data_IF_605107110674
#
_entry.id   IF_605107110674
#
_cell.length_a   1.000
_cell.length_b   1.000
_cell.length_c   1.000
_cell.angle_alpha   90.00
_cell.angle_beta   90.00
_cell.angle_gamma   90.00
#
_symmetry.space_group_name_H-M   'P 1'
#
loop_
_entity.id
_entity.type
_entity.pdbx_description
1 polymer ?
#
# COMPACT_ATOMS: atom_id res chain seq x y z
N UNK A 1 14.61 -34.02 28.23
CA UNK A 1 14.15 -32.76 27.46
C UNK A 1 15.02 -32.56 26.59
N UNK A 2 14.66 -33.20 25.35
CA UNK A 2 15.23 -32.72 24.18
C UNK A 2 15.55 -31.38 23.70
N UNK A 3 16.20 -30.52 23.57
CA UNK A 3 16.46 -29.06 22.90
C UNK A 3 17.01 -29.13 21.26
N UNK A 4 16.21 -28.19 20.70
CA UNK A 4 16.53 -28.10 19.25
C UNK A 4 17.57 -27.22 19.14
N UNK A 5 18.49 -27.49 18.97
CA UNK A 5 19.87 -26.63 18.05
C UNK A 5 19.25 -25.65 17.28
N UNK A 6 19.81 -24.64 17.64
CA UNK A 6 18.98 -23.18 16.22
C UNK A 6 19.42 -23.84 14.82
N UNK A 7 20.12 -24.85 14.37
CA UNK A 7 20.97 -25.06 12.88
C UNK A 7 19.69 -26.21 12.76
N UNK A 8 18.88 -26.92 13.36
CA UNK A 8 17.70 -27.67 13.09
C UNK A 8 16.38 -27.09 13.49
N UNK A 9 16.55 -25.72 13.28
CA UNK A 9 15.38 -24.88 13.57
C UNK A 9 14.70 -24.88 11.60
N UNK A 10 13.62 -25.09 11.24
CA UNK A 10 13.06 -24.92 9.96
C UNK A 10 13.44 -23.77 9.51
N UNK A 11 13.93 -23.48 8.32
CA UNK A 11 14.16 -21.98 7.94
C UNK A 11 12.80 -21.13 7.12
N UNK A 12 13.48 -20.07 7.13
CA UNK A 12 12.05 -19.12 6.81
C UNK A 12 11.87 -19.52 5.56
N UNK A 13 10.42 -19.73 5.07
CA UNK A 13 10.27 -19.86 3.56
C UNK A 13 10.11 -18.06 2.60
N UNK A 14 10.88 -18.17 1.76
CA UNK A 14 10.87 -17.35 0.52
C UNK A 14 10.53 -17.79 -0.40
N UNK A 15 10.10 -16.46 -0.92
CA UNK A 15 8.60 -16.47 -1.96
C UNK A 15 9.49 -15.75 -3.25
N UNK A 16 9.79 -15.56 -4.28
CA UNK A 16 9.59 -14.04 -5.38
C UNK A 16 8.87 -13.19 -5.31
N UNK A 17 8.66 -12.41 -5.30
CA UNK A 17 7.76 -10.81 -5.36
C UNK A 17 7.51 -10.80 -6.72
N UNK A 18 7.38 -11.20 -7.65
CA UNK A 18 6.91 -10.88 -8.69
C UNK A 18 5.71 -11.87 -9.49
N UNK A 19 4.55 -11.78 -9.81
CA UNK A 19 3.67 -12.62 -10.13
C UNK A 19 3.71 -13.73 -11.38
N UNK A 20 4.63 -13.54 -12.13
CA UNK A 20 5.43 -14.71 -13.23
C UNK A 20 5.95 -15.99 -12.41
N UNK A 21 6.46 -15.12 -11.70
CA UNK A 21 7.85 -16.35 -10.66
C UNK A 21 6.90 -16.88 -9.30
N UNK A 22 5.82 -16.41 -9.02
CA UNK A 22 4.65 -16.76 -8.32
C UNK A 22 3.80 -18.05 -8.54
N UNK A 23 3.53 -18.03 -9.55
CA UNK A 23 2.99 -19.05 -10.62
C UNK A 23 1.99 -18.12 -11.04
N UNK A 24 1.66 -17.33 -11.25
CA UNK A 24 0.34 -16.21 -11.95
C UNK A 24 0.37 -15.00 -12.42
N UNK A 25 -0.58 -14.47 -13.40
CA UNK A 25 -0.61 -14.03 -14.58
C UNK A 25 -2.04 -13.09 -14.19
N UNK A 26 -2.07 -11.67 -14.86
CA UNK A 26 -2.98 -11.18 -15.19
C UNK A 26 -3.70 -11.04 -16.53
N UNK A 27 -4.76 -12.01 -16.21
CA UNK A 27 -5.70 -11.97 -17.75
C UNK A 27 -6.23 -10.67 -18.28
N UNK A 28 -6.73 -11.00 -19.02
CA UNK A 28 -7.64 -9.56 -19.99
C UNK A 28 -8.96 -9.08 -18.86
N UNK A 29 -9.68 -9.83 -18.14
CA UNK A 29 -10.43 -9.08 -17.46
C UNK A 29 -9.78 -8.59 -15.63
N UNK A 30 -8.41 -8.39 -16.10
CA UNK A 30 -7.52 -7.65 -14.88
C UNK A 30 -7.71 -8.58 -13.70
N UNK A 31 -8.01 -9.73 -13.72
CA UNK A 31 -7.71 -10.82 -12.78
C UNK A 31 -6.06 -11.38 -12.49
N UNK A 32 -5.83 -11.46 -11.71
CA UNK A 32 -4.89 -12.40 -10.92
C UNK A 32 -5.31 -13.92 -11.05
N UNK A 33 -4.79 -14.89 -12.10
CA UNK A 33 -5.23 -16.18 -12.15
C UNK A 33 -3.76 -17.07 -12.27
N UNK A 34 -4.26 -18.21 -11.84
CA UNK A 34 -2.40 -18.94 -11.34
C UNK A 34 -2.53 -19.42 -13.32
N UNK A 35 -1.12 -19.73 -13.29
CA UNK A 35 -0.79 -20.18 -14.66
C UNK A 35 -0.88 -21.66 -15.01
N UNK A 36 -0.78 -22.73 -13.97
CA UNK A 36 -1.14 -23.77 -13.76
C UNK A 36 -2.17 -24.20 -14.36
N UNK A 37 -3.39 -23.18 -13.43
CA UNK A 37 -4.97 -23.97 -14.00
C UNK A 37 -5.44 -22.28 -13.89
N UNK A 38 -5.64 -21.22 -14.94
CA UNK A 38 -6.09 -20.21 -15.22
C UNK A 38 -7.47 -20.21 -14.81
N UNK A 39 -8.58 -21.18 -13.94
CA UNK A 39 -10.11 -21.16 -13.23
C UNK A 39 -9.80 -20.97 -11.45
N UNK A 40 -7.97 -21.45 -11.06
CA UNK A 40 -8.04 -20.56 -9.58
C UNK A 40 -7.73 -19.37 -9.53
N UNK A 41 -7.75 -18.63 -8.40
CA UNK A 41 -7.39 -17.39 -7.91
C UNK A 41 -6.35 -17.70 -7.34
N UNK A 42 -5.99 -16.53 -6.28
CA UNK A 42 -4.72 -17.38 -5.40
C UNK A 42 -4.85 -18.03 -4.41
N UNK A 43 -3.84 -19.55 -4.28
CA UNK A 43 -4.42 -20.36 -3.13
C UNK A 43 -3.10 -19.60 -2.07
N UNK A 44 -3.94 -19.30 -0.97
CA UNK A 44 -3.01 -18.80 0.70
C UNK A 44 -3.05 -19.96 0.93
N UNK A 45 -3.70 -21.03 1.12
CA UNK A 45 -3.27 -22.14 2.01
C UNK A 45 -2.71 -23.14 1.04
N UNK A 46 -0.91 -22.90 1.32
CA UNK A 46 -0.69 -24.07 0.68
C UNK A 46 0.47 -24.94 1.76
N UNK A 47 0.18 -24.77 3.01
CA UNK A 47 1.00 -24.86 4.00
C UNK A 47 -0.26 -25.43 5.55
N UNK A 48 -0.23 -26.06 6.21
CA UNK A 48 -0.25 -26.36 7.42
C UNK A 48 0.13 -25.27 8.50
N UNK A 49 1.68 -25.43 8.26
CA UNK A 49 2.37 -23.72 9.19
C UNK A 49 1.86 -22.38 8.44
N UNK A 50 1.08 -21.26 9.34
CA UNK A 50 0.77 -20.30 9.35
C UNK A 50 1.87 -19.35 8.34
N UNK A 51 3.01 -19.79 8.83
CA UNK A 51 4.28 -19.12 8.42
C UNK A 51 4.55 -18.79 6.81
N UNK A 52 3.69 -20.13 6.44
CA UNK A 52 4.54 -19.90 4.84
C UNK A 52 3.57 -19.37 3.80
N UNK A 53 2.46 -19.45 4.67
CA UNK A 53 0.86 -19.03 3.97
C UNK A 53 1.23 -17.13 4.07
N UNK A 54 1.78 -17.01 5.09
CA UNK A 54 1.90 -15.37 5.55
C UNK A 54 2.84 -15.09 4.72
N UNK A 55 4.34 -15.84 4.50
CA UNK A 55 4.98 -15.45 3.64
C UNK A 55 5.19 -15.47 2.33
N UNK A 56 4.18 -16.24 1.80
CA UNK A 56 3.67 -16.03 0.47
C UNK A 56 2.69 -14.76 -0.05
N UNK A 57 1.61 -14.58 0.92
CA UNK A 57 0.51 -13.77 0.92
C UNK A 57 2.03 -11.99 0.74
N UNK A 58 2.89 -12.44 1.62
CA UNK A 58 3.13 -10.71 1.46
C UNK A 58 3.75 -10.95 0.51
N UNK A 59 4.59 -12.00 0.10
CA UNK A 59 5.06 -11.74 -1.55
C UNK A 59 4.25 -11.32 -2.77
N UNK A 60 2.70 -11.84 -3.12
CA UNK A 60 1.78 -11.59 -3.51
C UNK A 60 1.21 -10.33 -3.43
N UNK A 61 1.32 -9.50 -2.40
CA UNK A 61 0.94 -8.42 -2.23
C UNK A 61 2.29 -7.18 -2.44
N UNK A 62 3.58 -7.84 -2.75
CA UNK A 62 4.10 -7.67 -3.14
C UNK A 62 4.54 -6.79 -4.29
N UNK A 63 4.13 -7.91 -5.37
CA UNK A 63 3.54 -8.04 -6.45
C UNK A 63 2.67 -7.18 -7.09
N UNK A 64 1.27 -7.27 -6.12
CA UNK A 64 0.20 -6.84 -6.52
C UNK A 64 0.47 -4.94 -6.00
N UNK A 65 0.92 -4.63 -5.30
CA UNK A 65 1.55 -3.18 -4.89
C UNK A 65 2.77 -2.57 -6.01
N UNK A 66 3.49 -3.60 -6.54
CA UNK A 66 4.24 -2.78 -7.69
C UNK A 66 3.10 -2.43 -9.03
N UNK A 67 2.13 -3.47 -9.16
CA UNK A 67 1.58 -3.62 -10.45
C UNK A 67 0.87 -1.71 -10.10
N UNK A 68 0.23 -1.82 -8.89
CA UNK A 68 -1.01 -0.64 -8.62
C UNK A 68 -0.45 0.66 -8.82
N UNK A 69 1.15 0.34 -8.12
CA UNK A 69 1.77 2.00 -8.09
C UNK A 69 2.22 2.41 -9.60
N UNK A 70 2.61 1.38 -10.50
CA UNK A 70 3.10 1.83 -11.94
C UNK A 70 1.72 2.16 -12.69
N UNK A 71 0.75 1.15 -12.03
CA UNK A 71 -0.88 1.70 -12.90
C UNK A 71 -1.28 3.38 -12.69
N UNK A 72 -1.03 3.61 -11.37
CA UNK A 72 -1.32 5.00 -11.07
C UNK A 72 -0.46 5.78 -11.49
N UNK A 73 0.82 5.61 -11.26
CA UNK A 73 2.08 6.60 -12.49
C UNK A 73 1.79 6.47 -13.55
N UNK A 74 1.12 5.30 -14.31
CA UNK A 74 0.54 5.50 -15.59
C UNK A 74 -0.58 7.06 -15.90
N UNK A 75 -1.37 6.75 -15.14
CA UNK A 75 -2.66 7.83 -14.93
C UNK A 75 -2.35 9.08 -14.45
N UNK A 76 -1.25 9.29 -14.60
CA UNK A 76 -0.42 11.09 -13.92
C UNK A 76 -0.76 11.01 -12.15
N UNK A 77 -0.25 10.35 -11.79
CA UNK A 77 -0.18 10.10 -10.20
C UNK A 77 1.57 9.84 -9.36
N UNK A 78 2.28 10.87 -8.84
CA UNK A 78 3.53 10.91 -8.51
C UNK A 78 3.39 10.51 -7.03
N UNK A 79 4.61 9.69 -7.03
CA UNK A 79 4.81 9.98 -4.94
C UNK A 79 5.31 11.29 -4.30
N UNK A 80 4.92 11.16 -3.32
CA UNK A 80 5.28 12.10 -2.67
C UNK A 80 5.95 11.86 -0.85
N UNK A 81 6.97 12.19 -0.81
CA UNK A 81 7.66 11.63 0.47
C UNK A 81 7.32 12.89 1.21
N UNK A 82 6.81 12.13 2.98
CA UNK A 82 6.10 12.76 4.21
C UNK A 82 7.21 12.47 5.08
N UNK A 83 7.67 13.70 5.85
CA UNK A 83 7.68 14.88 5.72
C UNK A 83 7.87 15.26 3.86
N UNK A 84 7.16 16.23 3.96
CA UNK A 84 7.28 16.93 2.16
C UNK A 84 8.46 17.40 2.47
N UNK A 85 9.19 17.30 1.01
CA UNK A 85 10.86 17.62 0.88
C UNK A 85 12.10 16.86 1.19
N UNK A 86 11.45 15.50 2.04
CA UNK A 86 12.36 14.35 2.75
C UNK A 86 12.95 13.67 1.11
N UNK A 87 14.36 13.43 1.66
CA UNK A 87 15.26 12.51 0.96
C UNK A 87 14.41 11.23 1.27
N UNK A 88 14.59 10.13 0.00
CA UNK A 88 14.78 8.77 0.25
C UNK A 88 15.48 8.08 0.90
N UNK A 89 16.50 8.69 1.70
CA UNK A 89 17.72 7.83 1.93
C UNK A 89 17.24 8.36 3.70
N UNK A 90 16.55 8.99 4.00
CA UNK A 90 15.64 9.22 5.60
C UNK A 90 14.58 9.31 5.51
N UNK A 91 13.70 8.48 7.05
CA UNK A 91 12.59 8.03 7.36
C UNK A 91 11.53 8.88 6.72
N UNK A 92 10.37 8.01 5.89
CA UNK A 92 9.33 8.91 5.44
C UNK A 92 8.33 7.60 5.12
N UNK A 93 7.07 8.43 4.83
CA UNK A 93 6.01 7.68 4.24
C UNK A 93 5.57 8.30 2.79
N UNK A 94 5.24 7.73 1.85
CA UNK A 94 5.13 7.76 0.63
C UNK A 94 3.17 8.03 0.50
N UNK A 95 3.16 9.02 -0.44
CA UNK A 95 1.81 9.70 -0.33
C UNK A 95 1.73 9.27 -2.10
N UNK A 96 0.31 9.88 -2.52
CA UNK A 96 0.42 9.36 -3.68
C UNK A 96 -0.22 11.21 -4.60
N UNK A 97 -0.31 11.88 -5.13
CA UNK A 97 -0.98 12.86 -5.66
C UNK A 97 -0.92 13.26 -7.33
N UNK A 98 -1.60 13.66 -7.89
CA UNK A 98 -1.85 14.03 -9.02
C UNK A 98 -1.29 15.09 -9.56
N UNK A 99 -0.48 15.03 -10.68
CA UNK A 99 1.09 15.83 -11.37
C UNK A 99 0.17 17.02 -11.39
N UNK A 100 -1.37 17.19 -12.11
CA UNK A 100 -1.94 18.59 -12.28
C UNK A 100 -2.47 18.76 -10.54
N UNK A 101 -2.20 18.98 -9.38
CA UNK A 101 -3.30 19.39 -8.57
C UNK A 101 -2.60 20.61 -7.80
N UNK A 102 -1.73 21.03 -8.73
CA UNK A 102 -1.32 22.55 -8.01
C UNK A 102 -2.48 23.66 -9.04
N UNK A 103 -3.14 23.14 -9.87
CA UNK A 103 -3.58 24.10 -10.22
C UNK A 103 -5.59 23.27 -10.77
N UNK A 104 -5.77 22.52 -10.36
CA UNK A 104 -7.03 21.56 -10.18
C UNK A 104 -7.75 22.62 -9.14
N UNK A 105 -9.23 22.99 -9.58
CA UNK A 105 -9.88 23.46 -9.15
C UNK A 105 -10.51 22.82 -7.91
N UNK A 106 -10.44 21.52 -8.26
CA UNK A 106 -10.81 20.58 -7.33
C UNK A 106 -10.05 19.21 -6.73
N UNK A 107 -9.76 19.00 -5.89
CA UNK A 107 -8.83 17.85 -5.47
C UNK A 107 -10.02 16.73 -4.33
N UNK A 108 -9.50 15.72 -4.66
CA UNK A 108 -10.45 14.87 -3.95
C UNK A 108 -9.19 14.36 -3.20
N UNK A 109 -9.47 14.00 -1.65
CA UNK A 109 -8.49 13.81 -0.92
C UNK A 109 -9.32 12.39 -0.36
N UNK A 110 -8.62 11.05 -0.68
CA UNK A 110 -8.76 10.37 0.20
C UNK A 110 -7.94 9.19 1.01
N UNK A 111 -8.57 9.52 2.32
CA UNK A 111 -7.60 8.67 3.54
C UNK A 111 -7.98 7.09 3.63
N UNK A 112 -7.00 6.63 3.06
CA UNK A 112 -7.38 4.59 2.88
C UNK A 112 -7.68 3.75 4.65
N UNK A 113 -8.24 2.96 4.40
CA UNK A 113 -7.91 2.14 5.34
C UNK A 113 -6.49 2.01 6.77
N UNK A 114 -6.63 2.09 8.09
CA UNK A 114 -4.88 1.86 8.51
C UNK A 114 -4.38 0.23 8.46
N UNK A 115 -5.10 -0.41 7.84
CA UNK A 115 -4.47 -2.01 7.17
C UNK A 115 -4.38 -2.06 6.07
N UNK A 116 -4.73 -1.51 4.89
CA UNK A 116 -4.41 -1.65 4.03
C UNK A 116 -2.97 -0.63 3.42
N UNK A 117 -2.48 -1.44 2.32
CA UNK A 117 -1.18 -0.69 1.29
C UNK A 117 -1.75 0.67 0.78
N UNK A 118 -0.89 1.32 0.64
CA UNK A 118 -1.27 2.77 0.03
C UNK A 118 -1.50 2.19 -1.61
N UNK A 119 -2.98 3.06 -2.36
CA UNK A 119 -3.46 2.68 -3.05
C UNK A 119 -4.81 1.48 -2.96
N UNK A 120 -4.62 0.30 -2.33
CA UNK A 120 -4.97 -0.95 -2.22
C UNK A 120 -6.72 -0.32 -1.35
N UNK A 121 -7.26 -0.62 -1.92
CA UNK A 121 -9.03 -1.13 -0.90
C UNK A 121 -9.07 -2.23 -0.57
N UNK A 122 -9.10 -3.43 -1.35
CA UNK A 122 -9.75 -4.38 -0.55
C UNK A 122 -8.68 -5.92 -1.76
N UNK A 123 -7.67 -6.40 -1.54
CA UNK A 123 -6.86 -7.33 -1.21
C UNK A 123 -7.54 -8.54 -2.17
N UNK A 124 -8.62 -9.18 -1.15
CA UNK A 124 -10.24 -9.95 -1.43
C UNK A 124 -10.60 -9.84 -2.89
N UNK A 125 -10.80 -8.19 -3.11
CA UNK A 125 -11.01 -8.19 -4.72
C UNK A 125 -10.17 -8.03 -5.57
N UNK A 126 -8.72 -7.66 -5.52
CA UNK A 126 -7.49 -7.37 -6.18
C UNK A 126 -7.22 -9.76 -6.80
N UNK A 127 -7.50 -10.17 -5.21
CA UNK A 127 -7.15 -11.50 -5.45
C UNK A 127 -8.24 -12.45 -5.94
N UNK A 128 -9.53 -12.02 -6.38
CA UNK A 128 -10.91 -12.49 -6.87
C UNK A 128 -11.57 -11.89 -7.77
N UNK A 129 -12.58 -11.91 -7.78
CA UNK A 129 -13.75 -11.51 -9.51
C UNK A 129 -13.46 -9.91 -9.01
N UNK A 130 -13.12 -8.96 -10.02
CA UNK A 130 -13.08 -7.84 -10.13
C UNK A 130 -11.53 -7.36 -10.20
N UNK A 131 -10.82 -8.04 -10.30
CA UNK A 131 -9.59 -7.86 -10.26
C UNK A 131 -8.98 -6.46 -9.83
N UNK A 132 -7.63 -6.30 -10.23
CA UNK A 132 -6.41 -5.29 -9.53
C UNK A 132 -7.05 -3.92 -9.77
N UNK A 133 -8.04 -3.20 -10.87
CA UNK A 133 -7.94 -2.34 -10.75
C UNK A 133 -9.66 -1.90 -9.90
N UNK A 134 -10.74 -2.54 -9.86
CA UNK A 134 -11.65 -2.32 -9.02
C UNK A 134 -11.22 -2.78 -7.70
N UNK A 135 -9.92 -3.67 -7.00
CA UNK A 135 -9.96 -3.25 -5.51
C UNK A 135 -8.83 -2.82 -5.40
N UNK A 136 -8.28 -1.83 -6.01
CA UNK A 136 -7.62 -0.47 -5.71
C UNK A 136 -8.18 0.72 -6.20
N UNK A 137 -6.84 1.91 -5.74
CA UNK A 137 -7.77 3.18 -6.28
C UNK A 137 -7.33 3.46 -7.85
N UNK A 138 -7.11 2.40 -8.76
CA UNK A 138 -6.64 3.00 -10.33
C UNK A 138 -8.20 3.32 -10.98
N UNK A 139 -9.30 2.29 -10.86
CA UNK A 139 -10.09 2.96 -11.48
C UNK A 139 -11.23 4.30 -10.65
N UNK A 140 -10.61 4.25 -9.78
CA UNK A 140 -11.14 5.47 -9.09
C UNK A 140 -10.38 6.85 -9.61
N UNK A 141 -9.24 6.74 -9.49
CA UNK A 141 -8.40 7.39 -10.03
C UNK A 141 -8.64 8.20 -11.68
N UNK A 142 -9.03 7.22 -12.47
CA UNK A 142 -9.23 7.27 -13.88
C UNK A 142 -10.82 8.23 -13.55
N UNK A 143 -11.30 7.37 -12.62
CA UNK A 143 -12.60 7.83 -12.89
C UNK A 143 -12.71 9.63 -12.45
N UNK A 144 -12.54 9.94 -11.42
CA UNK A 144 -12.01 11.27 -10.91
C UNK A 144 -11.09 12.31 -11.75
N UNK A 145 -9.90 11.99 -12.66
CA UNK A 145 -9.59 12.67 -13.23
C UNK A 145 -9.95 12.95 -14.81
N UNK A 146 -11.02 12.08 -15.15
CA UNK A 146 -12.46 12.05 -15.79
C UNK A 146 -13.43 13.35 -15.91
N UNK A 147 -13.69 13.54 -14.74
CA UNK A 147 -14.25 14.90 -13.91
C UNK A 147 -14.05 16.07 -14.65
N UNK A 148 -14.85 17.03 -14.93
CA UNK A 148 -14.34 17.92 -15.34
C UNK A 148 -15.30 19.28 -14.41
N UNK A 149 -14.10 20.25 -13.41
CA UNK A 149 -14.61 20.48 -12.31
C UNK A 149 -15.83 21.88 -12.94
N UNK A 150 -16.57 22.35 -12.72
CA UNK A 150 -17.70 23.33 -13.20
C UNK A 150 -16.61 24.69 -13.70
N UNK A 151 -15.75 24.68 -12.89
CA UNK A 151 -14.73 26.31 -12.92
C UNK A 151 -13.68 25.88 -13.88
N UNK A 152 -13.58 24.76 -14.62
CA UNK A 152 -12.47 23.98 -15.89
C UNK A 152 -11.35 23.43 -15.43
N UNK A 153 -11.27 22.54 -15.43
CA UNK A 153 -9.98 21.75 -15.03
C UNK A 153 -10.16 20.00 -14.80
N UNK A 154 -9.46 18.95 -14.99
CA UNK A 154 -9.43 17.86 -14.46
C UNK A 154 -9.77 18.27 -13.08
N UNK A 155 -10.69 17.05 -12.37
CA UNK A 155 -10.10 16.88 -11.02
C UNK A 155 -8.97 16.13 -10.60
N UNK A 156 -8.51 16.38 -9.72
CA UNK A 156 -6.58 16.42 -8.71
C UNK A 156 -7.55 15.00 -7.56
N UNK A 157 -6.32 14.26 -7.13
CA UNK A 157 -6.83 13.03 -5.95
C UNK A 157 -5.70 13.61 -5.60
N UNK A 158 -5.91 13.15 -3.90
CA UNK A 158 -3.96 12.84 -2.97
C UNK A 158 -4.87 11.64 -2.23
N UNK A 159 -3.76 10.43 -2.59
CA UNK A 159 -4.03 9.12 -1.80
C UNK A 159 -3.47 9.53 -0.86
N UNK A 160 -4.11 9.58 0.22
CA UNK A 160 -2.97 9.41 1.72
C UNK A 160 -2.95 7.35 2.41
N UNK A 161 -1.64 7.75 3.37
CA UNK A 161 -1.22 6.40 3.38
C UNK A 161 -1.77 6.39 4.80
N UNK A 162 -2.36 5.71 5.29
CA UNK A 162 -2.81 5.87 6.59
C UNK A 162 -2.92 4.43 7.27
N UNK A 163 -2.31 3.11 6.22
CA UNK A 163 -1.80 1.74 6.88
C UNK A 163 -0.29 1.99 7.09
N UNK A 164 0.48 2.20 6.20
CA UNK A 164 1.84 1.98 5.68
C UNK A 164 2.52 2.92 7.11
N UNK A 165 2.15 3.26 8.41
CA UNK A 165 2.62 4.18 9.07
C UNK A 165 3.87 3.75 10.12
N UNK A 166 4.50 2.36 10.31
CA UNK A 166 5.33 1.74 10.62
C UNK A 166 6.80 1.77 9.65
N UNK A 167 7.55 2.28 10.65
CA UNK A 167 8.68 2.70 9.43
C UNK A 167 9.92 1.53 9.43
N UNK A 168 10.09 0.87 8.40
CA UNK A 168 11.52 -0.17 8.75
C UNK A 168 13.20 0.34 8.15
N UNK A 169 13.45 0.43 9.36
CA UNK A 169 14.96 1.20 8.92
C UNK A 169 15.27 0.31 7.81
N UNK A 170 15.64 -1.09 8.42
CA UNK A 170 16.36 -1.64 7.61
C UNK A 170 16.10 -1.99 6.07
N UNK A 171 14.94 -1.52 5.82
CA UNK A 171 14.58 -1.98 4.28
C UNK A 171 14.16 -0.25 3.60
N UNK A 172 14.44 0.23 4.61
CA UNK A 172 14.27 2.11 4.13
C UNK A 172 12.54 2.27 3.83
N UNK A 173 11.81 1.62 4.24
CA UNK A 173 10.16 1.62 3.79
C UNK A 173 9.18 1.31 4.40
N UNK A 174 8.03 2.82 4.32
CA UNK A 174 6.74 2.25 5.08
C UNK A 174 6.30 1.11 5.04
N UNK A 175 5.72 0.40 6.18
CA UNK A 175 4.74 -1.11 6.19
C UNK A 175 3.91 -0.45 6.71
N UNK A 176 2.79 -1.94 6.69
CA UNK A 176 1.84 -1.88 7.36
C UNK A 176 1.90 -3.06 8.68
N UNK A 177 1.49 -3.09 9.48
CA UNK A 177 1.29 -4.14 10.52
C UNK A 177 1.18 -5.60 9.68
N UNK A 178 0.95 -6.05 8.68
CA UNK A 178 0.60 -7.34 7.97
C UNK A 178 2.28 -7.45 7.39
N UNK A 179 2.66 -6.65 6.79
CA UNK A 179 3.89 -6.47 6.19
C UNK A 179 4.96 -6.78 7.14
N UNK A 180 4.82 -6.20 8.30
CA UNK A 180 6.02 -6.25 9.52
C UNK A 180 5.76 -7.54 9.91
N UNK A 181 5.29 -7.53 10.46
CA UNK A 181 4.46 -9.32 11.18
C UNK A 181 5.12 -10.08 9.75
N UNK A 182 5.14 -10.06 8.55
CA UNK A 182 5.22 -11.04 7.34
C UNK A 182 7.01 -11.12 6.68
N UNK A 183 7.50 -9.85 7.77
CA UNK A 183 8.99 -10.25 7.17
C UNK A 183 10.12 -11.06 7.65
N UNK A 184 10.82 -11.09 6.61
CA UNK A 184 11.80 -12.35 6.72
C UNK A 184 12.42 -12.25 8.07
N UNK A 185 12.35 -14.01 8.57
CA UNK A 185 12.99 -14.25 10.19
C UNK A 185 14.29 -14.99 9.94
N UNK A 186 14.97 -15.45 11.11
CA UNK A 186 15.95 -16.01 11.08
C UNK A 186 15.61 -17.87 11.02
N UNK A 187 14.11 -18.11 11.38
CA UNK A 187 13.63 -19.34 11.15
C UNK A 187 12.04 -19.21 10.95
N UNK A 188 11.64 -20.20 10.81
CA UNK A 188 9.99 -20.12 10.76
C UNK A 188 9.26 -20.09 11.70
N UNK A 189 9.72 -20.36 13.04
CA UNK A 189 9.51 -20.06 14.17
C UNK A 189 9.79 -19.09 15.18
N UNK A 190 10.89 -18.56 14.72
CA UNK A 190 10.97 -17.26 15.69
C UNK A 190 9.99 -15.98 15.07
N UNK A 191 9.85 -15.34 16.13
CA UNK A 191 9.16 -14.24 16.45
C UNK A 191 9.04 -13.14 15.15
N UNK A 192 8.54 -12.13 14.89
CA UNK A 192 8.51 -10.84 14.04
C UNK A 192 9.38 -10.20 14.57
N UNK A 193 9.74 -8.89 13.96
CA UNK A 193 11.04 -8.26 14.19
C UNK A 193 9.92 -7.28 15.50
N UNK A 194 10.90 -7.27 16.77
CA UNK A 194 10.18 -6.38 18.07
C UNK A 194 9.89 -4.61 16.86
N UNK A 195 8.79 -4.18 17.13
CA UNK A 195 7.94 -3.06 16.63
C UNK A 195 8.71 -2.06 17.88
N UNK A 196 9.22 -1.17 17.96
CA UNK A 196 9.79 -0.01 18.59
C UNK A 196 8.99 1.63 18.48
N UNK A 197 7.82 1.96 18.94
CA UNK A 197 7.26 2.92 18.36
C UNK A 197 7.95 4.12 18.26
N UNK A 198 9.55 4.31 19.52
CA UNK A 198 10.47 5.63 19.38
C UNK A 198 11.04 5.49 17.87
N UNK A 199 11.91 4.23 17.25
CA UNK A 199 12.27 4.00 16.21
C UNK A 199 11.68 3.63 15.47
N UNK A 200 10.77 3.21 15.12
CA UNK A 200 9.98 3.04 13.60
C UNK A 200 8.64 3.16 13.86
N UNK A 201 8.82 4.74 14.26
CA UNK A 201 7.87 5.83 13.59
C UNK A 201 8.36 7.28 13.55
N UNK A 202 7.56 7.95 12.65
CA UNK A 202 8.02 9.16 12.75
C UNK A 202 7.53 10.52 12.66
N UNK A 203 7.96 11.82 13.49
CA UNK A 203 6.91 12.84 14.04
C UNK A 203 6.36 12.96 12.51
N UNK A 204 4.95 13.84 13.50
CA UNK A 204 4.04 14.02 12.13
C UNK A 204 3.43 12.87 11.41
N UNK A 205 3.27 11.48 11.53
CA UNK A 205 3.10 10.42 11.17
C UNK A 205 2.95 8.95 12.02
N UNK A 206 3.27 9.49 13.27
CA UNK A 206 3.42 8.07 14.39
C UNK A 206 1.78 7.19 14.57
N UNK A 207 0.82 7.62 14.19
CA UNK A 207 -0.27 7.20 14.14
C UNK A 207 -1.18 7.93 13.02
N UNK A 208 -2.44 7.34 12.86
CA UNK A 208 -3.30 7.65 12.06
C UNK A 208 -3.96 9.23 11.53
N UNK A 209 -4.12 9.61 13.17
CA UNK A 209 -4.44 11.17 13.30
C UNK A 209 -3.36 12.09 13.23
N UNK A 210 -2.26 11.74 13.69
CA UNK A 210 -0.92 12.60 13.49
C UNK A 210 -0.62 12.96 11.81
N UNK A 211 -0.82 11.38 11.37
CA UNK A 211 -0.54 11.59 9.72
C UNK A 211 -2.04 12.28 9.24
N UNK A 212 -3.01 11.99 9.36
CA UNK A 212 -4.44 12.66 8.50
C UNK A 212 -4.25 14.60 9.03
N UNK A 213 -3.92 14.63 10.27
CA UNK A 213 -3.86 16.57 10.72
C UNK A 213 -2.39 16.49 10.04
N UNK A 214 -1.22 15.80 9.78
CA UNK A 214 -0.38 16.62 8.65
C UNK A 214 -0.88 16.93 7.39
N UNK A 215 -1.47 15.61 6.87
CA UNK A 215 -2.15 15.75 5.41
C UNK A 215 -2.97 17.09 5.46
N UNK A 216 -3.81 17.00 6.42
CA UNK A 216 -4.59 18.59 6.33
C UNK A 216 -4.29 19.84 6.33
N UNK A 217 -3.27 19.87 7.76
CA UNK A 217 -2.04 20.95 7.87
C UNK A 217 -1.39 21.56 6.82
N UNK A 218 -1.27 20.51 6.61
CA UNK A 218 0.63 20.95 5.50
C UNK A 218 0.55 20.07 4.28
N UNK A 219 0.14 19.39 3.68
CA UNK A 219 -0.01 18.09 2.23
C UNK A 219 -1.15 19.22 1.64
N UNK A 220 -2.17 19.44 1.85
CA UNK A 220 -3.25 20.17 1.47
C UNK A 220 -3.07 21.60 0.92
N UNK A 221 -2.53 22.45 2.02
CA UNK A 221 -2.19 23.83 1.82
C UNK A 221 -0.84 23.94 0.59
N UNK A 222 0.00 22.96 0.81
CA UNK A 222 1.35 23.19 -0.21
C UNK A 222 1.08 22.40 -1.64
N UNK A 223 0.20 21.63 -1.66
CA UNK A 223 -0.34 20.67 -3.11
C UNK A 223 -0.95 21.26 -3.84
N UNK A 224 -2.54 21.76 -2.68
CA UNK A 224 -3.28 22.10 -3.97
C UNK A 224 -3.66 23.92 -4.04
N UNK A 225 -3.83 23.82 -5.21
CA UNK A 225 -4.25 25.21 -5.65
C UNK A 225 -4.90 26.09 -4.44
N UNK A 226 -4.52 27.43 -3.93
CA UNK A 226 -4.76 28.17 -3.52
C UNK A 226 -6.41 28.29 -3.56
N UNK A 227 -7.00 28.53 -2.61
CA UNK A 227 -8.55 28.63 -2.88
C UNK A 227 -9.44 27.64 -3.91
N UNK A 228 -8.90 26.26 -4.38
CA UNK A 228 -9.35 25.15 -5.03
C UNK A 228 -10.61 24.34 -3.26
N UNK A 229 -11.23 23.79 -3.97
CA UNK A 229 -11.90 22.91 -3.00
C UNK A 229 -11.37 21.73 -3.02
N UNK A 230 -11.71 21.15 -1.42
CA UNK A 230 -10.78 19.70 -1.41
C UNK A 230 -12.52 19.04 -0.80
N UNK A 231 -12.32 17.82 -1.58
CA UNK A 231 -13.51 16.96 -1.23
C UNK A 231 -12.47 15.83 -0.48
N UNK A 232 -13.49 15.48 1.05
CA UNK A 232 -12.65 14.46 1.57
C UNK A 232 -13.16 13.05 1.53
N UNK A 233 -12.82 11.98 1.43
CA UNK A 233 -13.80 10.72 1.02
C UNK A 233 -12.67 9.99 2.06
N UNK A 234 -12.92 9.61 3.46
CA UNK A 234 -12.13 8.78 4.58
C UNK A 234 -13.08 7.01 4.31
N UNK A 235 -12.07 6.19 4.64
CA UNK A 235 -12.84 4.51 4.61
C UNK A 235 -12.44 4.28 6.00
N UNK A 236 -13.28 3.38 6.27
CA UNK A 236 -13.32 2.90 7.60
C UNK A 236 -13.07 3.29 8.67
N UNK A 237 -12.26 3.22 9.50
CA UNK A 237 -11.26 3.87 10.71
C UNK A 237 -11.09 4.97 10.33
N UNK A 238 -10.66 5.61 8.97
CA UNK A 238 -9.78 6.64 8.61
C UNK A 238 -11.40 7.73 9.11
N UNK A 239 -12.40 7.40 8.79
CA UNK A 239 -13.61 8.51 9.22
C UNK A 239 -13.84 9.04 10.58
N UNK A 240 -13.44 8.44 11.34
CA UNK A 240 -13.71 8.54 13.22
C UNK A 240 -12.93 9.63 13.64
#
# INVERSE_FOLDING_TARGET
MFRLLPCGLPKDPEYPTDLESLGYFVNDEDEIRSIENPKYYFKYFINRTERYNERQREAMNTAIRTIVSSRLAAEGMETHLLPLSTPPSVPHIPILASTHIATAARTILLLGEATQDLGIFALRIIGGHGGINAGSAVDFVKYAHSQVSPDGGRTAVILANCGQLRWNRRQGRAMTRVSWDSQTRESAVHDAPLYDPVTNTMEGTRDQKEHITYILSIVVPMLCRKGGKVDVIAIADSAR
#
